data_IF_816872274853
#
_entry.id   IF_816872274853
#
_cell.length_a   1.000
_cell.length_b   1.000
_cell.length_c   1.000
_cell.angle_alpha   90.00
_cell.angle_beta   90.00
_cell.angle_gamma   90.00
#
_symmetry.space_group_name_H-M   'P 1'
#
loop_
_entity.id
_entity.type
_entity.pdbx_description
1 polymer ?
#
# COMPACT_ATOMS: atom_id res chain seq x y z
N UNK A 1 -4.22 29.13 -17.19
CA UNK A 1 -4.91 29.69 -16.04
C UNK A 1 -5.45 28.60 -15.41
N UNK A 2 -4.89 27.24 -15.04
CA UNK A 2 -5.38 26.21 -14.38
C UNK A 2 -4.34 25.57 -13.11
N UNK A 3 -3.74 26.16 -12.45
CA UNK A 3 -2.68 26.17 -11.38
C UNK A 3 -3.60 26.35 -10.07
N UNK A 4 -4.84 26.60 -9.88
CA UNK A 4 -5.88 27.01 -8.94
C UNK A 4 -6.64 26.23 -8.50
N UNK A 5 -6.62 24.88 -8.37
CA UNK A 5 -7.55 23.94 -8.45
C UNK A 5 -7.75 22.99 -7.46
N UNK A 6 -5.97 22.94 -7.14
CA UNK A 6 -5.30 22.03 -6.25
C UNK A 6 -5.07 22.57 -4.88
N UNK A 7 -5.78 22.79 -4.56
CA UNK A 7 -5.06 23.47 -2.77
C UNK A 7 -6.69 23.26 -1.65
N UNK A 8 -5.72 22.24 -1.37
CA UNK A 8 -6.73 21.41 -0.04
C UNK A 8 -7.10 22.40 0.74
N UNK A 9 -8.10 22.98 0.86
CA UNK A 9 -9.00 23.96 1.58
C UNK A 9 -8.59 23.94 2.81
N UNK A 10 -7.92 22.86 3.56
CA UNK A 10 -7.49 23.53 4.83
C UNK A 10 -6.35 24.06 4.96
N UNK A 11 -5.36 24.21 3.99
CA UNK A 11 -3.99 24.21 3.39
C UNK A 11 -4.44 25.68 3.35
N UNK A 12 -5.49 25.97 2.47
CA UNK A 12 -5.52 27.78 1.46
C UNK A 12 -6.24 28.74 2.88
N UNK A 13 -7.00 27.93 3.83
CA UNK A 13 -7.59 28.94 4.87
C UNK A 13 -6.49 29.26 6.34
N UNK A 14 -5.52 28.96 5.50
CA UNK A 14 -4.03 29.10 6.74
C UNK A 14 -3.56 30.41 6.56
N UNK A 15 -2.83 30.99 7.56
CA UNK A 15 -2.01 32.36 7.49
C UNK A 15 -0.45 32.27 6.77
N UNK A 16 -0.76 32.18 5.61
CA UNK A 16 0.35 32.84 4.70
C UNK A 16 1.48 33.18 4.52
N UNK A 17 1.15 34.74 5.79
CA UNK A 17 2.39 35.11 5.91
C UNK A 17 3.06 34.63 7.03
N UNK A 18 2.41 34.02 7.88
CA UNK A 18 2.87 33.16 9.58
C UNK A 18 3.80 31.69 9.10
N UNK A 19 3.33 31.02 8.12
CA UNK A 19 3.91 30.02 6.80
C UNK A 19 4.93 30.60 6.48
N UNK A 20 5.18 31.58 5.87
CA UNK A 20 6.67 32.14 4.83
C UNK A 20 7.03 32.33 5.77
N UNK A 21 7.10 33.64 6.98
CA UNK A 21 7.85 33.79 8.09
C UNK A 21 8.43 32.59 8.88
N UNK A 22 7.37 31.64 9.20
CA UNK A 22 8.26 30.33 9.45
C UNK A 22 9.53 29.90 9.22
N UNK A 23 8.91 29.23 7.54
CA UNK A 23 10.11 28.72 6.96
C UNK A 23 11.00 29.66 6.29
N UNK A 24 11.14 30.90 6.21
CA UNK A 24 12.50 32.02 6.07
C UNK A 24 12.79 31.95 7.34
N UNK A 25 12.48 31.87 8.92
CA UNK A 25 13.60 31.98 9.95
C UNK A 25 14.78 30.24 9.99
N UNK A 26 13.43 29.08 9.36
CA UNK A 26 13.99 28.21 9.54
C UNK A 26 15.32 28.01 8.66
N UNK A 27 14.82 28.29 7.15
CA UNK A 27 16.13 28.48 6.07
C UNK A 27 17.74 29.38 6.35
N UNK A 28 17.23 30.57 7.25
CA UNK A 28 18.11 30.90 7.92
C UNK A 28 18.97 30.42 8.91
N UNK A 29 18.23 29.75 9.53
CA UNK A 29 18.94 28.88 10.68
C UNK A 29 19.73 27.73 9.65
N UNK A 30 19.51 27.14 8.53
CA UNK A 30 19.67 26.11 8.83
C UNK A 30 20.67 25.89 7.30
N UNK A 31 21.42 27.08 7.07
CA UNK A 31 21.82 27.81 6.25
C UNK A 31 23.06 28.45 7.10
N UNK A 32 23.06 27.60 8.65
CA UNK A 32 24.13 29.35 9.71
C UNK A 32 24.06 30.04 9.36
N UNK A 33 22.77 31.12 8.71
CA UNK A 33 23.09 32.82 8.92
C UNK A 33 22.31 33.19 10.18
N UNK A 34 22.11 32.42 11.02
CA UNK A 34 20.94 32.62 12.41
C UNK A 34 21.15 31.64 13.46
N UNK A 35 21.64 32.21 14.43
CA UNK A 35 22.51 31.42 16.23
C UNK A 35 21.31 31.34 16.35
N UNK A 36 20.96 29.86 16.93
CA UNK A 36 19.96 28.95 17.56
C UNK A 36 19.00 30.09 18.79
N UNK A 37 19.55 30.48 19.39
CA UNK A 37 18.90 31.77 20.47
C UNK A 37 18.49 32.59 19.97
N UNK A 38 18.95 33.13 18.53
CA UNK A 38 18.40 34.14 17.81
C UNK A 38 16.94 33.42 17.24
N UNK A 39 17.36 32.30 16.36
CA UNK A 39 15.84 31.73 15.80
C UNK A 39 14.70 31.17 16.43
N UNK A 40 15.04 30.92 17.84
CA UNK A 40 14.19 30.80 18.98
C UNK A 40 13.38 32.10 19.09
N UNK A 41 14.08 33.16 19.35
CA UNK A 41 13.52 34.39 19.65
C UNK A 41 12.85 34.86 18.35
N UNK A 42 13.20 34.52 17.79
CA UNK A 42 12.67 35.00 16.01
C UNK A 42 11.18 34.37 15.94
N UNK A 43 11.13 33.47 15.64
CA UNK A 43 10.37 32.29 15.69
C UNK A 43 9.09 32.52 16.95
N UNK A 44 9.26 32.78 18.09
CA UNK A 44 8.48 33.00 19.20
C UNK A 44 7.25 34.50 19.16
N UNK A 45 8.31 35.59 18.41
CA UNK A 45 8.15 36.62 18.47
C UNK A 45 7.39 37.04 17.11
N UNK A 46 7.74 36.18 15.73
CA UNK A 46 7.39 36.66 15.01
C UNK A 46 5.71 35.73 14.05
N UNK A 47 6.05 34.40 14.84
CA UNK A 47 5.23 33.14 14.14
C UNK A 47 4.60 33.02 15.49
N UNK A 48 4.67 32.49 16.70
CA UNK A 48 4.02 31.97 17.99
C UNK A 48 3.98 30.56 18.12
N UNK A 49 2.73 30.62 18.00
CA UNK A 49 2.44 28.81 18.26
C UNK A 49 2.49 28.11 16.85
N UNK A 50 2.87 26.92 16.77
CA UNK A 50 2.67 26.57 15.27
C UNK A 50 1.89 25.28 15.52
N UNK A 51 0.73 24.63 14.70
CA UNK A 51 0.23 23.35 14.89
C UNK A 51 1.04 22.45 13.96
N UNK A 52 1.28 20.95 13.94
CA UNK A 52 1.32 20.15 12.94
C UNK A 52 0.83 20.76 11.08
N UNK A 53 -0.29 20.76 10.91
CA UNK A 53 -0.93 21.48 10.02
C UNK A 53 0.11 22.42 8.75
N UNK A 54 0.27 23.50 9.88
CA UNK A 54 0.94 24.90 9.60
C UNK A 54 2.41 24.93 8.94
N UNK A 55 3.12 23.55 9.94
CA UNK A 55 4.21 23.24 9.82
C UNK A 55 4.27 22.15 8.16
N UNK A 56 3.42 21.79 8.21
CA UNK A 56 3.37 20.55 6.78
C UNK A 56 2.69 21.51 5.82
N UNK A 57 1.85 22.72 5.90
CA UNK A 57 1.30 23.35 4.87
C UNK A 57 2.54 23.87 4.21
N UNK A 58 3.81 25.02 5.26
CA UNK A 58 4.80 25.61 5.26
C UNK A 58 5.56 24.80 3.88
N UNK A 59 5.86 23.60 4.42
CA UNK A 59 6.68 22.77 3.65
C UNK A 59 6.37 22.06 2.51
N UNK A 60 4.80 21.76 2.01
CA UNK A 60 4.27 21.58 0.92
C UNK A 60 4.03 22.48 -0.11
N UNK A 61 4.19 23.94 0.19
CA UNK A 61 3.44 25.05 -0.26
C UNK A 61 4.25 26.58 -0.62
N UNK A 62 5.90 26.18 0.06
CA UNK A 62 6.71 26.98 -0.01
C UNK A 62 7.90 26.86 -0.17
N UNK A 63 8.51 25.25 -0.90
CA UNK A 63 9.78 24.53 -0.74
C UNK A 63 9.64 24.11 -1.81
N UNK A 64 11.14 24.06 -2.57
CA UNK A 64 11.07 23.21 -3.77
C UNK A 64 11.19 21.36 -3.48
N UNK A 65 10.65 20.95 -4.77
CA UNK A 65 11.50 19.73 -4.52
C UNK A 65 12.52 19.12 -4.63
N UNK A 66 12.83 18.47 -3.07
CA UNK A 66 14.47 17.76 -3.42
C UNK A 66 13.82 16.42 -2.64
N UNK A 67 14.03 15.41 -3.48
CA UNK A 67 14.04 14.06 -2.79
C UNK A 67 14.96 13.36 -1.62
N UNK A 68 15.56 13.82 -1.21
CA UNK A 68 16.50 13.76 0.29
C UNK A 68 16.33 14.81 0.99
N UNK A 69 15.51 15.35 1.23
CA UNK A 69 15.22 16.53 2.20
C UNK A 69 14.78 16.11 3.37
N UNK A 70 13.93 14.96 3.63
CA UNK A 70 13.56 14.43 4.55
C UNK A 70 14.46 13.48 5.36
N UNK A 71 15.52 12.65 4.33
CA UNK A 71 16.40 12.26 4.97
C UNK A 71 17.74 13.29 5.72
N UNK A 72 17.72 14.35 5.09
CA UNK A 72 18.80 15.30 5.58
C UNK A 72 18.45 16.42 6.76
N UNK A 73 17.59 16.55 6.72
CA UNK A 73 16.64 17.26 8.05
C UNK A 73 16.71 16.79 9.36
N UNK A 74 17.33 16.78 10.58
CA UNK A 74 17.69 16.53 11.18
C UNK A 74 15.98 16.60 12.34
N UNK A 75 15.05 16.02 12.62
CA UNK A 75 13.94 16.28 13.02
C UNK A 75 14.80 17.26 14.80
N UNK A 76 15.63 16.38 14.86
CA UNK A 76 16.41 17.44 16.55
C UNK A 76 16.81 19.11 15.97
N UNK A 77 17.19 19.33 14.96
CA UNK A 77 16.92 20.79 14.19
C UNK A 77 15.74 21.22 14.19
N UNK A 78 14.62 20.76 13.47
CA UNK A 78 13.48 21.19 14.07
C UNK A 78 13.35 21.00 15.60
N UNK A 79 13.19 20.82 15.97
CA UNK A 79 12.94 20.30 17.98
C UNK A 79 13.43 21.43 18.21
N UNK A 80 15.07 21.96 18.54
CA UNK A 80 15.51 22.91 18.81
C UNK A 80 15.07 24.43 18.26
N UNK A 81 14.75 24.56 16.98
CA UNK A 81 14.26 25.91 16.66
C UNK A 81 12.89 25.86 17.11
N UNK A 82 11.84 24.82 16.99
CA UNK A 82 10.44 24.77 17.43
C UNK A 82 9.88 24.56 18.90
N UNK A 83 11.01 24.76 20.04
CA UNK A 83 10.89 23.92 21.24
C UNK A 83 10.01 24.84 21.84
N UNK A 84 8.97 24.13 22.38
CA UNK A 84 7.50 24.68 22.97
C UNK A 84 7.00 25.84 22.05
N UNK A 85 6.98 25.70 20.93
CA UNK A 85 5.91 26.25 19.83
C UNK A 85 4.61 25.16 19.16
N UNK A 86 5.13 24.34 19.11
CA UNK A 86 4.57 22.89 18.86
C UNK A 86 3.36 22.83 19.93
N UNK A 87 1.87 23.21 18.81
CA UNK A 87 0.72 22.79 19.93
C UNK A 87 0.01 21.44 19.51
N UNK A 88 0.45 20.54 19.73
CA UNK A 88 -0.39 19.39 19.49
C UNK A 88 -1.77 19.03 20.37
N UNK A 89 -2.94 18.81 19.49
CA UNK A 89 -4.17 18.49 20.10
C UNK A 89 -3.82 17.00 20.33
N UNK A 90 -3.64 16.37 21.70
CA UNK A 90 -3.48 15.33 22.14
C UNK A 90 -5.06 14.70 22.02
N UNK A 91 -5.46 14.34 20.81
CA UNK A 91 -6.71 13.63 20.76
C UNK A 91 -6.58 11.94 21.15
N UNK A 92 -7.41 11.82 21.58
CA UNK A 92 -7.09 10.33 22.61
C UNK A 92 -7.74 9.20 21.22
N UNK A 93 -7.03 8.61 20.39
CA UNK A 93 -7.67 7.68 19.58
C UNK A 93 -8.77 6.29 19.94
N UNK A 94 -9.79 5.83 19.66
CA UNK A 94 -10.15 4.41 19.67
C UNK A 94 -9.36 3.59 19.10
N UNK A 95 -9.45 2.73 20.50
CA UNK A 95 -8.67 1.19 19.44
C UNK A 95 -9.26 0.57 18.30
N UNK A 96 -8.71 0.35 17.33
CA UNK A 96 -8.19 -0.36 16.32
C UNK A 96 -8.45 1.14 14.91
N UNK A 97 -8.62 2.32 15.31
CA UNK A 97 -8.30 3.61 14.53
C UNK A 97 -6.76 3.25 13.77
N UNK A 98 -6.51 3.90 12.49
CA UNK A 98 -5.97 3.38 11.78
C UNK A 98 -4.66 4.84 12.26
N UNK A 99 -4.72 5.56 11.98
CA UNK A 99 -3.40 6.41 12.97
C UNK A 99 -2.96 5.81 14.41
N UNK A 100 -4.04 4.97 15.43
CA UNK A 100 -3.82 4.80 16.32
C UNK A 100 -2.82 3.36 16.24
N UNK A 101 -2.67 2.80 15.39
CA UNK A 101 -3.03 1.40 14.43
C UNK A 101 -0.83 1.71 14.71
N UNK A 102 -0.76 3.24 13.44
CA UNK A 102 0.32 3.62 13.76
C UNK A 102 1.46 3.91 14.85
N UNK A 103 0.92 4.91 15.70
CA UNK A 103 1.12 5.10 17.11
C UNK A 103 1.75 3.36 18.11
N UNK A 104 0.87 2.55 18.18
CA UNK A 104 1.14 1.54 18.38
C UNK A 104 2.10 0.94 17.88
N UNK A 105 2.64 0.97 16.77
CA UNK A 105 3.37 0.39 15.96
C UNK A 105 5.01 1.16 16.19
N UNK A 106 4.99 2.01 16.14
CA UNK A 106 6.24 2.92 16.52
C UNK A 106 7.00 2.80 17.88
N UNK A 107 5.54 2.77 19.08
CA UNK A 107 5.86 2.09 20.20
C UNK A 107 6.52 0.96 20.87
N UNK A 108 6.16 -0.18 19.27
CA UNK A 108 6.51 -1.42 19.43
C UNK A 108 8.36 -1.56 19.01
N UNK A 109 8.28 -0.46 17.46
CA UNK A 109 9.45 -0.37 17.46
C UNK A 109 10.54 -0.10 18.54
N UNK A 110 10.41 1.61 18.79
CA UNK A 110 11.29 2.21 20.42
C UNK A 110 11.09 1.62 21.17
N UNK A 111 10.50 -0.02 21.65
CA UNK A 111 10.57 -1.04 22.62
C UNK A 111 11.98 -1.96 22.57
N UNK A 112 11.89 -2.47 20.83
CA UNK A 112 12.80 -3.13 20.26
C UNK A 112 14.44 -2.34 20.23
N UNK A 113 14.31 -0.84 19.80
CA UNK A 113 15.84 -0.08 19.83
C UNK A 113 16.38 0.48 20.94
N UNK A 114 15.12 0.19 22.28
CA UNK A 114 15.89 0.67 23.46
C UNK A 114 16.58 -1.14 24.01
N UNK A 115 15.59 -2.27 23.93
CA UNK A 115 16.60 -3.33 23.86
C UNK A 115 17.64 -3.72 23.26
N UNK A 116 17.95 -3.03 21.87
CA UNK A 116 19.07 -3.36 20.88
C UNK A 116 20.16 -2.49 21.62
N UNK A 117 19.77 -1.20 22.21
CA UNK A 117 20.72 0.01 22.45
C UNK A 117 21.01 -0.43 23.87
N UNK A 118 20.40 -1.39 25.06
CA UNK A 118 21.08 -2.40 26.12
C UNK A 118 22.15 -3.49 25.57
N UNK A 119 21.85 -4.01 24.61
CA UNK A 119 22.83 -4.98 23.81
C UNK A 119 24.28 -4.50 23.41
N UNK A 120 23.85 -3.30 23.45
CA UNK A 120 24.98 -2.71 22.78
C UNK A 120 25.99 -2.15 23.50
N UNK A 121 25.72 -2.03 24.65
CA UNK A 121 26.78 -1.62 26.08
C UNK A 121 27.24 -2.80 26.53
N UNK A 122 27.20 -4.07 26.00
CA UNK A 122 27.43 -5.50 26.26
C UNK A 122 28.13 -6.29 25.29
N UNK A 123 29.00 -7.21 25.76
CA UNK A 123 29.77 -7.51 24.81
C UNK A 123 29.10 -8.70 23.53
N UNK A 124 29.22 -8.41 22.23
CA UNK A 124 28.51 -9.33 21.03
C UNK A 124 28.53 -10.21 21.13
N UNK A 125 26.66 -10.66 21.36
CA UNK A 125 25.93 -12.36 20.87
C UNK A 125 24.80 -12.33 20.28
N UNK A 126 25.64 -13.15 19.08
CA UNK A 126 24.83 -12.79 18.11
C UNK A 126 23.09 -13.65 18.74
N UNK A 127 23.15 -14.74 18.68
CA UNK A 127 21.58 -15.09 18.84
C UNK A 127 20.41 -13.56 19.42
N UNK A 128 20.79 -12.96 20.18
CA UNK A 128 20.37 -11.96 20.67
C UNK A 128 19.82 -10.77 19.79
N UNK A 129 21.07 -10.42 19.12
CA UNK A 129 20.82 -9.47 18.03
C UNK A 129 19.91 -10.14 17.30
N UNK A 130 19.89 -11.79 16.84
CA UNK A 130 19.59 -12.46 15.64
C UNK A 130 18.03 -12.11 16.36
N UNK A 131 17.34 -12.43 17.38
CA UNK A 131 16.26 -12.00 17.68
C UNK A 131 15.43 -11.07 17.91
N UNK A 132 16.83 -10.17 18.10
CA UNK A 132 15.79 -8.87 17.88
C UNK A 132 15.59 -8.24 16.32
N UNK A 133 16.45 -8.56 15.15
CA UNK A 133 16.95 -8.26 14.11
C UNK A 133 15.42 -8.81 13.06
N UNK A 134 15.41 -10.08 13.96
CA UNK A 134 14.40 -10.52 13.23
C UNK A 134 12.77 -10.26 13.67
N UNK A 135 12.83 -9.73 14.36
CA UNK A 135 11.47 -8.75 14.14
C UNK A 135 11.43 -7.73 13.97
N UNK A 136 12.78 -6.65 13.99
CA UNK A 136 12.88 -5.77 13.10
C UNK A 136 12.59 -5.48 12.02
N UNK A 137 13.14 -6.37 11.08
CA UNK A 137 13.00 -6.75 9.48
C UNK A 137 11.63 -6.71 9.27
N UNK A 138 10.68 -7.27 10.23
CA UNK A 138 9.26 -6.88 9.94
C UNK A 138 8.42 -5.83 10.01
N UNK A 139 9.01 -5.13 10.44
CA UNK A 139 8.95 -3.45 10.44
C UNK A 139 8.77 -3.03 9.12
N UNK A 140 8.99 -3.52 7.99
CA UNK A 140 8.80 -3.14 6.58
C UNK A 140 6.92 -3.77 6.13
N UNK A 141 6.29 -4.13 6.89
CA UNK A 141 4.55 -4.14 6.56
C UNK A 141 4.30 -2.42 7.24
N UNK A 142 5.20 -2.09 8.39
CA UNK A 142 4.44 -0.74 8.47
C UNK A 142 4.67 0.56 7.49
N UNK A 143 5.92 0.32 6.97
CA UNK A 143 6.35 1.05 5.56
C UNK A 143 5.27 0.64 4.54
N UNK A 144 4.76 -0.42 3.97
CA UNK A 144 4.20 -1.15 3.51
C UNK A 144 2.73 -0.28 3.61
N UNK A 145 2.13 -0.46 4.48
CA UNK A 145 0.99 -0.18 4.69
C UNK A 145 0.82 1.66 5.01
N UNK A 146 1.86 2.59 5.49
CA UNK A 146 1.92 3.70 5.02
C UNK A 146 1.79 4.21 3.52
N UNK A 147 2.94 3.61 3.04
CA UNK A 147 3.03 3.90 1.40
C UNK A 147 1.46 3.51 1.01
N UNK A 148 1.10 2.53 0.81
CA UNK A 148 0.14 2.07 -0.11
C UNK A 148 -1.22 2.30 0.79
N UNK A 149 -1.22 2.70 1.77
CA UNK A 149 -3.23 3.49 2.36
C UNK A 149 -3.02 4.95 2.85
N UNK A 150 -1.76 5.30 3.61
CA UNK A 150 -1.73 6.46 4.25
C UNK A 150 -1.85 7.22 3.21
N UNK A 151 -0.03 7.54 2.41
CA UNK A 151 0.21 8.41 1.33
C UNK A 151 -0.67 8.60 0.25
N UNK A 152 -0.86 7.50 -0.16
CA UNK A 152 -2.27 7.81 -0.95
C UNK A 152 -3.47 8.20 -1.08
N UNK A 153 -4.11 8.31 0.56
CA UNK A 153 -4.92 8.74 1.07
C UNK A 153 -4.66 10.46 1.20
N UNK A 154 -3.68 10.76 1.76
CA UNK A 154 -2.65 12.35 1.77
C UNK A 154 -2.81 12.90 0.37
N UNK A 155 -2.23 12.35 -0.17
CA UNK A 155 -2.18 12.50 -1.71
C UNK A 155 -3.71 12.99 -2.62
N UNK A 156 -4.13 12.11 -2.38
CA UNK A 156 -6.39 12.08 -2.62
C UNK A 156 -6.39 13.98 -2.14
N UNK A 157 -6.12 13.95 -0.70
CA UNK A 157 -6.40 15.40 -0.26
C UNK A 157 -4.86 16.63 -0.59
N UNK A 158 -4.23 16.31 -1.62
CA UNK A 158 -3.60 17.27 -2.08
C UNK A 158 -2.04 17.72 -1.42
N UNK A 159 -1.60 16.42 -0.53
CA UNK A 159 -0.54 16.25 0.36
C UNK A 159 0.61 15.45 -0.37
N UNK A 160 1.17 15.67 -1.30
CA UNK A 160 2.29 15.16 -2.23
C UNK A 160 3.18 15.18 -2.04
N UNK A 161 4.15 16.20 -1.83
CA UNK A 161 5.58 16.45 -1.61
C UNK A 161 5.92 15.85 0.04
N UNK A 162 5.75 16.01 0.63
CA UNK A 162 6.15 15.30 2.16
C UNK A 162 5.61 13.87 2.16
N UNK A 163 4.67 13.51 1.37
CA UNK A 163 4.38 11.92 1.40
C UNK A 163 5.53 11.24 0.32
N UNK A 164 6.06 12.16 -0.56
CA UNK A 164 7.26 11.80 -1.65
C UNK A 164 8.42 11.52 -0.72
N UNK A 165 9.04 12.74 -0.39
CA UNK A 165 10.06 12.68 0.76
C UNK A 165 10.14 11.91 1.69
N UNK A 166 9.22 11.55 2.45
CA UNK A 166 8.67 10.56 3.60
C UNK A 166 9.15 9.27 2.75
N UNK A 167 8.59 8.94 1.98
CA UNK A 167 8.50 7.48 1.07
C UNK A 167 10.19 7.15 1.10
N UNK A 168 10.88 7.58 0.49
CA UNK A 168 12.37 7.68 -0.16
C UNK A 168 12.70 7.41 1.30
N UNK A 169 12.57 8.24 2.35
CA UNK A 169 13.29 8.63 3.96
C UNK A 169 13.07 6.88 4.29
N UNK A 170 11.59 6.16 4.26
CA UNK A 170 10.90 4.96 4.41
C UNK A 170 11.93 3.93 3.54
N UNK A 171 12.10 4.02 2.51
CA UNK A 171 12.89 2.77 1.71
C UNK A 171 14.25 2.87 2.21
N UNK A 172 14.78 3.97 2.31
CA UNK A 172 16.13 4.05 2.49
C UNK A 172 16.61 3.17 4.36
N UNK A 173 15.51 3.70 5.22
CA UNK A 173 15.67 2.71 6.37
C UNK A 173 15.06 1.20 5.75
N UNK A 174 14.46 1.10 5.48
CA UNK A 174 13.65 -0.42 4.85
C UNK A 174 15.81 -1.27 4.61
N UNK A 175 16.36 -0.47 3.49
CA UNK A 175 17.08 -1.23 2.74
C UNK A 175 18.31 -1.71 4.19
N UNK A 176 18.17 -0.32 4.90
CA UNK A 176 19.41 -0.63 6.04
C UNK A 176 19.14 -1.59 6.61
N UNK A 177 17.72 -1.82 7.24
CA UNK A 177 17.63 -2.65 8.13
C UNK A 177 17.88 -3.86 7.28
N UNK A 178 17.57 -4.34 6.26
CA UNK A 178 17.58 -5.32 5.48
C UNK A 178 19.32 -5.36 5.25
N UNK A 179 20.08 -4.52 5.17
CA UNK A 179 21.34 -4.99 4.84
C UNK A 179 22.20 -5.25 6.56
N UNK A 180 21.80 -4.85 7.60
CA UNK A 180 22.10 -4.89 8.75
C UNK A 180 21.48 -6.38 8.94
N UNK A 181 20.32 -7.04 8.56
CA UNK A 181 19.91 -8.30 8.72
C UNK A 181 20.86 -9.59 7.87
N UNK A 182 21.34 -8.82 7.00
CA UNK A 182 22.10 -9.56 6.08
C UNK A 182 23.61 -10.30 6.74
N UNK A 183 24.12 -8.83 7.02
CA UNK A 183 25.19 -8.66 8.34
C UNK A 183 25.18 -9.97 9.04
N UNK A 184 24.25 -9.87 9.88
CA UNK A 184 23.99 -10.88 10.80
C UNK A 184 23.85 -12.41 10.45
N UNK A 185 23.72 -12.62 9.19
CA UNK A 185 23.47 -14.43 8.62
C UNK A 185 24.43 -14.50 8.08
N UNK A 186 25.43 -14.00 8.02
CA UNK A 186 26.66 -14.01 7.14
C UNK A 186 27.11 -15.31 8.26
N UNK A 187 28.69 -16.08 7.81
CA UNK A 187 28.60 -17.23 8.37
C UNK A 187 29.89 -16.62 9.71
N UNK A 188 30.88 -15.39 9.21
CA UNK A 188 31.36 -15.11 9.92
C UNK A 188 30.91 -13.41 9.66
N UNK A 189 30.36 -12.97 10.92
CA UNK A 189 29.88 -11.90 11.47
C UNK A 189 30.63 -10.93 11.51
N UNK A 190 30.89 -9.56 10.60
CA UNK A 190 31.62 -8.63 10.65
C UNK A 190 31.20 -7.84 11.40
N UNK A 191 31.32 -7.52 13.01
CA UNK A 191 30.53 -6.76 14.33
C UNK A 191 30.21 -5.45 14.14
N UNK A 192 32.07 -4.73 14.10
CA UNK A 192 32.52 -3.58 14.31
C UNK A 192 31.48 -3.04 13.06
N UNK A 193 31.19 -3.54 11.56
CA UNK A 193 30.37 -3.51 10.53
C UNK A 193 28.60 -3.20 10.78
N UNK A 194 28.57 -4.22 11.55
CA UNK A 194 27.26 -4.24 11.74
C UNK A 194 26.63 -3.23 13.21
N UNK A 195 27.80 -3.27 14.42
CA UNK A 195 27.14 -2.35 15.52
C UNK A 195 27.35 -0.91 14.89
N UNK A 196 28.13 -0.26 13.87
CA UNK A 196 28.35 0.96 13.54
C UNK A 196 27.11 0.95 12.65
N UNK A 197 26.53 0.32 11.75
CA UNK A 197 25.19 0.39 10.55
C UNK A 197 24.68 0.45 11.75
N UNK A 198 23.83 -0.62 13.00
CA UNK A 198 22.73 -0.37 14.16
C UNK A 198 22.64 1.14 14.17
N UNK A 199 23.95 1.79 15.21
CA UNK A 199 23.99 2.92 15.36
C UNK A 199 23.21 4.27 14.50
N UNK A 200 23.57 3.74 13.16
CA UNK A 200 23.16 4.57 12.12
C UNK A 200 21.52 4.40 12.11
N UNK A 201 21.06 2.88 11.83
CA UNK A 201 19.47 2.84 11.92
C UNK A 201 18.88 3.09 12.94
N UNK A 202 19.64 2.77 14.05
CA UNK A 202 18.78 3.41 15.38
C UNK A 202 18.59 4.85 15.66
N UNK A 203 19.46 5.76 15.28
CA UNK A 203 19.19 7.33 14.69
C UNK A 203 17.94 7.43 13.58
N UNK A 204 18.50 6.72 12.34
CA UNK A 204 16.81 7.43 11.80
C UNK A 204 15.93 6.80 11.59
N UNK A 205 15.58 5.39 12.46
CA UNK A 205 14.37 5.11 13.05
C UNK A 205 13.58 5.66 14.44
N UNK A 206 14.52 6.53 14.55
CA UNK A 206 13.51 7.44 15.90
C UNK A 206 13.51 8.70 15.34
N UNK A 207 14.20 9.27 14.07
CA UNK A 207 13.97 10.61 13.57
C UNK A 207 12.64 10.40 13.29
N UNK A 208 12.63 9.34 11.58
CA UNK A 208 11.44 8.88 11.03
C UNK A 208 10.22 9.03 12.05
N UNK A 209 9.81 8.31 13.32
CA UNK A 209 9.12 8.07 14.08
C UNK A 209 8.55 9.14 14.59
N UNK A 210 9.47 10.05 15.28
CA UNK A 210 9.21 11.37 15.73
C UNK A 210 8.59 12.40 14.70
N UNK A 211 9.14 12.09 13.00
CA UNK A 211 8.50 13.18 12.07
C UNK A 211 7.07 12.72 12.27
N UNK A 212 7.03 11.54 12.08
CA UNK A 212 5.77 10.43 12.16
C UNK A 212 4.36 11.41 13.34
N UNK A 213 4.73 10.68 14.31
CA UNK A 213 4.31 11.45 15.54
C UNK A 213 3.80 13.12 15.71
N UNK A 214 4.99 13.82 15.44
CA UNK A 214 4.67 15.59 15.26
C UNK A 214 4.30 15.85 14.67
N UNK A 215 4.12 15.31 12.77
CA UNK A 215 3.78 15.96 11.94
C UNK A 215 2.78 14.97 11.29
N UNK A 216 3.54 14.13 10.64
CA UNK A 216 2.41 13.24 9.40
C UNK A 216 1.29 13.27 10.19
N UNK A 217 1.08 12.41 11.26
CA UNK A 217 -0.13 11.95 11.80
C UNK A 217 -1.21 12.73 12.37
N UNK A 218 -0.58 13.83 13.16
CA UNK A 218 -1.76 15.33 13.40
C UNK A 218 -2.04 15.58 12.29
N UNK A 219 -1.35 15.79 10.97
CA UNK A 219 -1.85 16.08 9.80
C UNK A 219 -3.12 15.49 8.71
N UNK A 220 -1.95 14.29 9.03
CA UNK A 220 -3.51 12.91 8.52
C UNK A 220 -4.54 13.15 9.10
N UNK A 221 -4.87 13.28 10.70
CA UNK A 221 -6.11 13.68 11.37
C UNK A 221 -6.93 14.92 10.67
N UNK A 222 -6.20 16.02 10.50
CA UNK A 222 -6.97 16.98 9.81
C UNK A 222 -6.83 17.54 8.62
N UNK A 223 -6.41 16.28 7.79
CA UNK A 223 -6.68 16.61 6.20
C UNK A 223 -7.73 15.34 5.73
N UNK A 224 -7.51 13.84 6.31
CA UNK A 224 -8.19 13.26 6.07
C UNK A 224 -10.09 13.07 7.13
N UNK A 225 -10.74 13.12 6.28
CA UNK A 225 -12.07 12.80 7.15
C UNK A 225 -11.98 11.49 7.60
N UNK A 226 -13.53 11.64 8.63
CA UNK A 226 -13.08 10.35 9.53
C UNK A 226 -13.81 9.01 9.05
N UNK A 227 -14.93 9.49 7.78
CA UNK A 227 -14.90 8.55 6.46
C UNK A 227 -14.16 7.80 5.97
N UNK A 228 -13.18 8.96 4.70
CA UNK A 228 -12.16 8.46 4.08
C UNK A 228 -11.12 7.40 5.47
N UNK A 229 -11.17 7.75 6.49
CA UNK A 229 -10.17 7.06 7.25
C UNK A 229 -10.66 5.89 8.01
N UNK A 230 -12.10 5.71 8.22
CA UNK A 230 -12.53 4.51 7.94
C UNK A 230 -12.47 3.45 6.83
N UNK A 231 -12.55 3.98 5.53
CA UNK A 231 -12.10 2.85 4.68
C UNK A 231 -10.98 2.43 4.42
N UNK A 232 -9.91 3.15 4.93
CA UNK A 232 -8.79 2.69 4.99
C UNK A 232 -8.19 0.77 5.98
N UNK A 233 -9.02 1.10 6.69
CA UNK A 233 -8.72 -0.13 7.53
C UNK A 233 -9.09 -1.65 6.76
N UNK A 234 -9.86 -1.58 5.30
CA UNK A 234 -9.68 -3.63 4.84
C UNK A 234 -8.34 -3.42 4.29
N UNK A 235 -7.69 -2.07 3.85
CA UNK A 235 -6.45 -2.09 3.04
C UNK A 235 -5.46 -2.15 3.91
N UNK A 236 -5.45 -1.85 4.80
CA UNK A 236 -4.46 -1.80 6.73
C UNK A 236 -4.61 -3.63 6.84
N UNK A 237 -5.47 -4.33 6.76
CA UNK A 237 -5.48 -5.80 7.21
C UNK A 237 -4.79 -6.53 6.16
N UNK A 238 -5.11 -6.11 4.60
CA UNK A 238 -4.83 -7.14 3.89
C UNK A 238 -3.25 -7.17 3.86
N UNK A 239 -2.68 -5.67 4.11
CA UNK A 239 -1.39 -5.77 4.44
C UNK A 239 -0.52 -5.88 5.32
N UNK A 240 -1.51 -5.72 6.94
CA UNK A 240 -1.64 -6.40 8.30
C UNK A 240 -0.28 -5.03 8.79
N UNK A 241 -0.30 -5.62 9.98
CA UNK A 241 0.23 -4.63 10.99
C UNK A 241 1.90 -5.67 11.70
N UNK A 242 2.78 -4.47 12.46
CA UNK A 242 3.86 -4.98 12.76
C UNK A 242 3.56 -4.98 14.43
N UNK A 243 3.62 -6.36 15.13
CA UNK A 243 3.93 -6.59 16.41
C UNK A 243 2.68 -6.04 17.27
N UNK A 244 1.81 -5.52 16.77
CA UNK A 244 0.20 -5.12 17.58
C UNK A 244 -1.08 -6.31 16.77
N UNK A 245 -2.13 -6.24 17.85
CA UNK A 245 -3.25 -6.63 17.40
C UNK A 245 -4.38 -5.61 17.20
N UNK A 246 -5.55 -5.97 16.04
CA UNK A 246 -6.15 -5.23 15.70
C UNK A 246 -7.75 -5.62 16.23
N UNK A 247 -8.87 -4.69 16.56
CA UNK A 247 -10.25 -5.78 16.82
C UNK A 247 -10.61 -6.28 15.57
N UNK A 248 -11.26 -7.20 15.52
CA UNK A 248 -11.93 -8.05 14.39
C UNK A 248 -12.96 -6.48 13.84
N UNK A 249 -13.03 -6.91 12.49
CA UNK A 249 -13.90 -5.60 11.82
C UNK A 249 -15.18 -6.20 12.12
N UNK A 250 -16.22 -5.45 13.02
CA UNK A 250 -17.48 -6.57 12.93
C UNK A 250 -17.93 -5.83 11.06
N UNK A 251 -17.70 -7.59 11.02
CA UNK A 251 -18.82 -7.31 9.42
C UNK A 251 -20.57 -7.36 10.04
N UNK A 252 -20.76 -5.90 9.52
CA UNK A 252 -21.86 -5.72 9.72
C UNK A 252 -22.72 -7.03 8.74
N UNK A 253 -23.22 -7.72 9.70
CA UNK A 253 -23.98 -8.72 9.19
C UNK A 253 -25.37 -8.23 9.57
N UNK A 254 -25.68 -7.30 9.97
CA UNK A 254 -26.80 -6.39 10.58
C UNK A 254 -27.73 -5.72 9.47
N UNK A 255 -27.04 -5.73 8.03
CA UNK A 255 -27.12 -4.83 6.86
C UNK A 255 -27.90 -6.04 5.52
N UNK A 256 -28.46 -7.14 6.15
CA UNK A 256 -28.94 -8.64 4.93
C UNK A 256 -30.50 -8.56 5.35
N UNK A 257 -31.06 -7.86 6.15
CA UNK A 257 -32.49 -8.24 6.55
C UNK A 257 -33.46 -6.99 7.16
N UNK A 258 -34.01 -6.59 5.62
CA UNK A 258 -34.76 -5.35 5.80
C UNK A 258 -34.17 -3.77 5.32
N UNK A 259 -34.01 -3.91 3.84
CA UNK A 259 -34.15 -2.47 3.00
C UNK A 259 -34.23 -3.20 1.71
N UNK A 260 -35.10 -3.38 0.92
CA UNK A 260 -35.65 -3.43 -0.54
C UNK A 260 -36.06 -1.47 0.02
N UNK A 261 -35.97 -0.67 -0.44
CA UNK A 261 -36.28 0.96 -0.71
C UNK A 261 -35.69 1.62 0.19
N UNK A 262 -34.24 1.77 -0.31
CA UNK A 262 -33.72 3.24 0.04
C UNK A 262 -32.62 3.43 -0.66
N UNK A 263 -32.02 4.64 -1.33
CA UNK A 263 -31.21 4.68 -2.21
C UNK A 263 -29.54 4.23 -1.62
N UNK A 264 -29.06 3.55 -2.47
CA UNK A 264 -27.52 3.48 -2.28
C UNK A 264 -26.56 4.72 -2.28
N UNK A 265 -26.12 5.65 -1.57
CA UNK A 265 -25.61 7.12 -1.43
C UNK A 265 -23.92 6.91 -0.70
N UNK A 266 -23.68 5.44 -0.91
CA UNK A 266 -22.20 5.40 0.25
C UNK A 266 -21.05 5.16 -0.99
N UNK A 267 -21.44 3.62 -1.54
CA UNK A 267 -21.10 3.27 -2.79
C UNK A 267 -20.32 4.61 -3.59
N UNK A 268 -21.65 5.34 -3.88
CA UNK A 268 -21.76 6.09 -5.10
C UNK A 268 -20.57 7.73 -4.32
N UNK A 269 -19.79 7.82 -3.55
CA UNK A 269 -18.86 8.76 -3.20
C UNK A 269 -17.69 8.60 -3.62
N UNK A 270 -17.36 7.43 -3.12
CA UNK A 270 -15.70 6.48 -3.52
C UNK A 270 -15.68 6.37 -5.00
N UNK A 271 -16.59 6.10 -5.77
CA UNK A 271 -17.05 5.52 -7.32
C UNK A 271 -17.33 7.35 -7.81
N UNK A 272 -17.28 8.45 -7.34
CA UNK A 272 -17.71 9.61 -8.20
C UNK A 272 -16.46 10.12 -8.35
N UNK A 273 -15.75 10.11 -6.78
CA UNK A 273 -14.26 10.67 -6.82
C UNK A 273 -13.64 9.52 -7.93
N UNK A 274 -13.57 8.41 -8.14
CA UNK A 274 -12.35 7.67 -8.99
C UNK A 274 -12.93 7.83 -10.54
N UNK A 275 -14.19 8.05 -10.54
CA UNK A 275 -14.36 8.80 -11.83
C UNK A 275 -14.52 10.46 -11.96
N UNK A 276 -14.51 11.31 -11.20
CA UNK A 276 -13.92 12.15 -11.19
C UNK A 276 -12.48 12.51 -11.37
N UNK A 277 -11.55 11.55 -10.86
CA UNK A 277 -10.00 11.42 -11.11
C UNK A 277 -10.01 11.08 -12.56
N UNK A 278 -10.13 9.73 -13.20
CA UNK A 278 -10.56 9.45 -14.41
C UNK A 278 -10.95 10.61 -15.99
N UNK A 279 -11.88 11.38 -15.39
CA UNK A 279 -12.58 12.89 -15.94
C UNK A 279 -11.26 13.56 -15.91
N UNK A 280 -9.93 13.91 -14.88
CA UNK A 280 -9.21 14.90 -14.51
C UNK A 280 -7.68 14.36 -15.78
N UNK A 281 -7.88 13.12 -15.87
CA UNK A 281 -6.87 12.72 -17.33
C UNK A 281 -7.01 12.77 -18.43
N UNK A 282 -8.64 13.10 -18.61
CA UNK A 282 -8.74 13.46 -20.25
C UNK A 282 -10.12 12.30 -20.33
N UNK A 283 -10.59 11.55 -19.29
CA UNK A 283 -11.51 10.21 -19.91
C UNK A 283 -12.77 10.70 -19.51
N UNK A 284 -13.75 11.70 -20.09
CA UNK A 284 -14.90 11.74 -19.89
C UNK A 284 -16.12 10.20 -19.85
N UNK A 285 -16.74 10.15 -18.83
CA UNK A 285 -17.20 8.93 -18.72
C UNK A 285 -18.72 10.06 -19.08
N UNK A 286 -19.62 9.75 -20.10
CA UNK A 286 -20.70 10.01 -20.38
C UNK A 286 -21.69 9.07 -19.83
N UNK A 287 -22.30 9.12 -18.96
CA UNK A 287 -23.32 7.95 -18.66
C UNK A 287 -24.27 7.45 -19.57
N UNK A 288 -24.06 7.34 -20.59
CA UNK A 288 -25.47 6.15 -21.72
C UNK A 288 -25.17 4.56 -21.29
N UNK A 289 -26.44 4.13 -21.89
CA UNK A 289 -26.95 2.71 -20.96
C UNK A 289 -26.11 1.68 -21.65
N UNK A 290 -25.02 1.96 -23.04
CA UNK A 290 -24.96 0.97 -23.96
C UNK A 290 -23.33 0.82 -25.10
N UNK A 291 -22.36 1.59 -24.35
CA UNK A 291 -21.22 1.66 -24.93
C UNK A 291 -20.25 0.72 -24.12
N UNK A 292 -19.29 0.29 -24.49
CA UNK A 292 -18.14 -0.44 -24.35
C UNK A 292 -17.20 -0.12 -23.11
N UNK A 293 -17.47 1.59 -22.66
CA UNK A 293 -17.45 2.27 -21.62
C UNK A 293 -17.18 2.78 -20.17
N UNK A 294 -18.40 1.05 -20.14
CA UNK A 294 -19.39 1.20 -18.36
C UNK A 294 -17.94 0.49 -17.83
N UNK A 295 -17.74 1.14 -16.63
CA UNK A 295 -16.50 1.22 -15.63
C UNK A 295 -17.49 -0.35 -15.26
N UNK A 296 -16.96 -1.51 -14.91
CA UNK A 296 -16.90 -2.62 -14.00
C UNK A 296 -16.70 -2.67 -12.28
N UNK A 297 -17.10 -2.97 -11.44
CA UNK A 297 -16.15 -3.40 -10.30
C UNK A 297 -15.90 -4.76 -10.54
N UNK A 298 -14.69 -4.68 -10.39
CA UNK A 298 -14.10 -6.15 -10.11
C UNK A 298 -14.03 -6.22 -8.31
N UNK A 299 -13.13 -7.62 -8.12
CA UNK A 299 -13.55 -7.77 -6.96
C UNK A 299 -12.39 -6.60 -6.23
N UNK A 300 -11.06 -6.69 -6.54
CA UNK A 300 -10.25 -5.54 -6.10
C UNK A 300 -10.26 -4.95 -7.40
N UNK A 301 -10.85 -3.63 -7.29
CA UNK A 301 -10.71 -2.44 -8.59
C UNK A 301 -11.86 -2.19 -9.03
N UNK A 302 -11.59 -1.23 -10.43
CA UNK A 302 -12.49 -0.67 -11.07
C UNK A 302 -12.04 -0.54 -13.08
N UNK A 303 -12.40 -1.73 -13.99
CA UNK A 303 -12.01 -1.65 -15.44
C UNK A 303 -13.03 -1.31 -15.88
N UNK A 304 -12.85 -0.66 -16.95
CA UNK A 304 -14.02 -1.03 -18.47
C UNK A 304 -14.00 -2.32 -18.90
N UNK A 305 -15.21 -2.55 -19.85
CA UNK A 305 -14.89 -4.59 -20.56
C UNK A 305 -13.89 -4.01 -21.40
N UNK A 306 -13.31 -3.02 -22.24
CA UNK A 306 -12.77 -2.72 -22.93
C UNK A 306 -11.08 -2.80 -22.14
N UNK A 307 -10.81 -2.58 -21.26
CA UNK A 307 -9.50 -2.55 -20.58
C UNK A 307 -9.35 -4.29 -19.73
N UNK A 308 -10.47 -4.85 -19.32
CA UNK A 308 -10.77 -6.37 -18.67
C UNK A 308 -10.18 -7.08 -20.51
N UNK A 309 -10.79 -6.68 -21.29
CA UNK A 309 -10.01 -7.83 -23.16
C UNK A 309 -8.80 -7.51 -23.41
N UNK A 310 -8.15 -6.28 -22.58
CA UNK A 310 -6.59 -6.28 -23.29
C UNK A 310 -6.02 -6.52 -22.45
N UNK A 311 -6.17 -6.35 -21.10
CA UNK A 311 -5.74 -7.62 -20.08
C UNK A 311 -5.16 -9.29 -20.42
N UNK A 312 -6.76 -9.47 -20.99
CA UNK A 312 -6.71 -10.98 -21.15
C UNK A 312 -5.93 -11.48 -22.66
N UNK A 313 -5.38 -9.86 -23.67
CA UNK A 313 -4.98 -10.50 -24.40
C UNK A 313 -3.82 -10.36 -24.09
N UNK A 314 -3.15 -9.81 -23.40
CA UNK A 314 -1.72 -9.35 -22.67
C UNK A 314 -1.44 -10.18 -22.10
N UNK A 315 -2.20 -11.22 -21.43
CA UNK A 315 -1.31 -12.23 -20.42
C UNK A 315 -0.38 -12.77 -20.94
N UNK A 316 0.75 -13.24 -20.42
CA UNK A 316 1.81 -14.22 -20.40
C UNK A 316 1.56 -15.33 -21.08
N UNK A 317 0.11 -15.69 -20.24
CA UNK A 317 -0.01 -17.01 -20.31
C UNK A 317 -1.83 -17.42 -21.23
N UNK A 318 -1.62 -18.41 -21.60
CA UNK A 318 -2.99 -18.86 -22.16
C UNK A 318 -3.87 -19.36 -20.74
N UNK A 319 -5.29 -18.59 -20.69
CA UNK A 319 -6.35 -18.95 -19.87
C UNK A 319 -7.58 -19.34 -20.85
N UNK A 320 -8.22 -20.62 -19.82
CA UNK A 320 -9.49 -21.14 -20.63
C UNK A 320 -10.07 -21.35 -19.68
N UNK A 321 -11.68 -20.82 -19.38
CA UNK A 321 -13.15 -20.89 -18.42
C UNK A 321 -14.19 -21.53 -18.80
N UNK A 322 -14.73 -22.81 -17.92
CA UNK A 322 -15.23 -23.50 -17.99
C UNK A 322 -16.18 -23.43 -16.62
N UNK A 323 -17.72 -23.55 -16.85
CA UNK A 323 -18.44 -22.90 -16.10
C UNK A 323 -18.92 -24.25 -15.05
N UNK A 324 -19.55 -24.57 -14.06
CA UNK A 324 -20.46 -24.92 -13.11
C UNK A 324 -21.12 -26.24 -13.74
N UNK A 325 -21.29 -26.09 -15.29
CA UNK A 325 -22.25 -26.97 -15.89
C UNK A 325 -21.10 -27.37 -17.67
N UNK A 326 -20.19 -27.35 -16.87
CA UNK A 326 -19.13 -27.70 -18.03
C UNK A 326 -19.01 -27.59 -19.28
N UNK A 327 -19.64 -26.24 -19.42
CA UNK A 327 -19.87 -25.26 -20.73
C UNK A 327 -18.68 -24.08 -21.15
N UNK A 328 -18.08 -24.46 -21.72
CA UNK A 328 -16.96 -23.33 -22.37
C UNK A 328 -17.38 -22.01 -22.23
N UNK A 329 -16.89 -21.31 -21.68
CA UNK A 329 -17.57 -19.66 -21.36
C UNK A 329 -16.39 -18.63 -22.29
N UNK A 330 -14.94 -19.26 -21.85
CA UNK A 330 -13.98 -18.05 -22.21
C UNK A 330 -12.82 -18.91 -22.36
N UNK A 331 -11.88 -17.97 -23.19
CA UNK A 331 -10.74 -18.26 -23.65
C UNK A 331 -9.70 -17.09 -24.04
N UNK A 332 -8.51 -16.52 -23.33
CA UNK A 332 -7.86 -15.84 -23.97
C UNK A 332 -7.12 -15.76 -25.11
N UNK A 333 -7.33 -14.73 -25.99
CA UNK A 333 -6.98 -14.78 -27.48
C UNK A 333 -5.66 -14.08 -27.94
N UNK A 334 -4.64 -14.64 -26.76
CA UNK A 334 -3.09 -14.09 -26.87
C UNK A 334 -2.38 -14.44 -28.41
N UNK A 335 -0.98 -13.36 -28.29
CA UNK A 335 -1.11 -13.98 -29.90
C UNK A 335 0.51 -14.78 -29.47
N UNK A 336 0.96 -15.45 -28.35
CA UNK A 336 1.96 -16.37 -28.34
C UNK A 336 0.86 -17.97 -27.84
N UNK A 337 -0.17 -17.96 -28.41
CA UNK A 337 -0.40 -19.37 -27.95
C UNK A 337 -0.29 -20.57 -27.83
N UNK A 338 -0.05 -21.14 -26.87
CA UNK A 338 0.03 -22.60 -26.91
C UNK A 338 -0.63 -23.81 -27.24
N UNK A 339 -1.66 -23.52 -27.84
CA UNK A 339 -2.51 -24.48 -28.55
C UNK A 339 -3.41 -23.46 -28.89
N UNK A 340 -3.61 -23.38 -30.07
CA UNK A 340 -5.14 -23.05 -31.48
C UNK A 340 -6.39 -23.28 -30.58
N UNK A 341 -7.06 -22.30 -30.45
CA UNK A 341 -8.68 -22.07 -29.75
C UNK A 341 -9.28 -21.34 -31.27
N UNK A 342 -10.28 -21.40 -31.18
CA UNK A 342 -11.33 -21.04 -32.22
C UNK A 342 -12.86 -20.45 -31.95
N UNK A 343 -13.31 -19.59 -32.41
CA UNK A 343 -14.81 -18.91 -31.67
C UNK A 343 -15.87 -19.88 -31.63
N UNK A 344 -15.50 -20.95 -31.99
CA UNK A 344 -16.77 -22.04 -32.35
C UNK A 344 -16.67 -22.90 -31.07
N UNK A 345 -15.77 -22.43 -29.78
CA UNK A 345 -15.13 -23.78 -29.04
C UNK A 345 -16.58 -23.01 -27.96
N UNK A 346 -16.86 -21.57 -27.45
CA UNK A 346 -17.31 -21.06 -26.71
C UNK A 346 -19.24 -21.61 -27.18
N UNK A 347 -19.50 -21.97 -25.61
CA UNK A 347 -21.14 -22.45 -25.11
C UNK A 347 -20.72 -24.29 -26.03
N UNK A 348 -19.53 -24.90 -26.35
CA UNK A 348 -19.27 -26.48 -26.37
C UNK A 348 -19.09 -26.99 -24.64
N UNK A 349 -19.87 -28.14 -24.45
CA UNK A 349 -19.35 -28.78 -23.88
C UNK A 349 -17.40 -29.25 -23.77
N UNK A 350 -16.75 -29.45 -22.60
CA UNK A 350 -15.50 -29.62 -22.25
C UNK A 350 -15.54 -31.35 -23.08
N UNK A 351 -16.36 -32.03 -22.42
CA UNK A 351 -16.33 -33.74 -23.51
C UNK A 351 -16.37 -33.64 -24.72
N UNK A 352 -16.54 -32.60 -25.37
CA UNK A 352 -16.75 -33.01 -26.75
C UNK A 352 -15.41 -31.88 -26.79
N UNK A 353 -14.50 -31.37 -26.57
CA UNK A 353 -13.47 -30.42 -26.64
C UNK A 353 -12.21 -31.19 -26.84
N UNK A 354 -12.45 -32.82 -26.00
CA UNK A 354 -11.22 -33.94 -26.02
C UNK A 354 -11.05 -35.21 -26.73
N UNK A 355 -10.31 -35.67 -26.94
CA UNK A 355 -10.45 -36.87 -27.84
C UNK A 355 -10.86 -38.19 -26.64
N UNK A 356 -11.58 -39.02 -27.16
CA UNK A 356 -12.20 -40.09 -26.69
C UNK A 356 -11.43 -40.87 -25.16
N UNK A 357 -9.64 -40.80 -25.47
CA UNK A 357 -8.71 -41.47 -25.18
C UNK A 357 -8.08 -40.72 -23.81
N UNK A 358 -8.69 -39.64 -23.88
CA UNK A 358 -8.37 -38.14 -22.53
C UNK A 358 -9.80 -38.28 -21.61
N UNK A 359 -10.63 -38.84 -22.18
CA UNK A 359 -11.96 -38.57 -21.70
C UNK A 359 -12.64 -38.49 -19.89
N UNK A 360 -11.78 -39.26 -19.96
CA UNK A 360 -11.95 -40.16 -18.17
C UNK A 360 -11.54 -39.16 -17.48
N UNK A 361 -10.07 -38.77 -18.14
CA UNK A 361 -9.06 -38.02 -16.96
C UNK A 361 -10.00 -36.60 -17.00
N UNK A 362 -10.37 -35.83 -17.47
CA UNK A 362 -10.89 -34.80 -18.02
C UNK A 362 -11.98 -34.96 -16.69
N UNK A 363 -13.17 -35.73 -17.13
CA UNK A 363 -13.96 -36.46 -16.17
C UNK A 363 -13.72 -35.99 -14.17
N UNK A 364 -12.52 -37.18 -14.81
CA UNK A 364 -12.33 -37.56 -12.62
C UNK A 364 -11.76 -36.02 -12.55
N UNK A 365 -10.76 -35.38 -13.29
CA UNK A 365 -10.71 -34.20 -12.81
C UNK A 365 -11.93 -33.04 -11.94
N UNK A 366 -12.52 -32.66 -13.14
CA UNK A 366 -13.65 -31.80 -12.42
C UNK A 366 -14.55 -32.65 -11.54
N UNK A 367 -15.25 -34.03 -11.48
CA UNK A 367 -15.51 -34.02 -10.44
C UNK A 367 -14.94 -34.22 -8.87
N UNK A 368 -13.70 -34.63 -9.19
CA UNK A 368 -12.72 -34.02 -7.82
C UNK A 368 -12.53 -32.85 -7.25
N UNK A 369 -12.61 -32.08 -8.08
CA UNK A 369 -13.02 -30.47 -8.03
C UNK A 369 -14.20 -30.23 -7.89
N UNK A 370 -15.24 -30.80 -8.26
CA UNK A 370 -16.43 -30.57 -7.39
C UNK A 370 -17.16 -30.88 -6.63
N UNK A 371 -16.14 -32.57 -5.90
CA UNK A 371 -16.19 -32.80 -4.71
C UNK A 371 -15.51 -32.02 -3.52
N UNK A 372 -14.57 -31.29 -3.77
CA UNK A 372 -13.90 -30.63 -2.94
C UNK A 372 -12.34 -31.57 -2.85
N UNK A 373 -12.22 -32.97 -3.38
CA UNK A 373 -11.36 -33.85 -3.17
C UNK A 373 -9.95 -33.34 -3.37
N UNK A 374 -10.04 -32.33 -4.72
CA UNK A 374 -8.49 -31.22 -4.98
C UNK A 374 -9.23 -29.81 -5.70
N UNK A 375 -7.92 -28.88 -5.26
CA UNK A 375 -8.38 -27.82 -5.65
C UNK A 375 -7.59 -27.24 -7.07
N UNK A 376 -6.73 -28.46 -7.37
CA UNK A 376 -5.68 -28.48 -8.54
C UNK A 376 -5.41 -29.77 -8.94
N UNK A 377 -4.77 -29.20 -10.47
CA UNK A 377 -4.41 -30.56 -10.91
C UNK A 377 -3.00 -30.06 -11.95
N UNK A 378 -1.86 -30.20 -12.10
CA UNK A 378 -0.76 -30.14 -12.65
C UNK A 378 0.06 -30.74 -13.70
N UNK A 379 0.55 -30.53 -14.77
CA UNK A 379 0.64 -31.32 -16.16
C UNK A 379 1.62 -30.54 -16.83
N UNK A 380 2.29 -31.16 -17.69
CA UNK A 380 3.62 -30.36 -18.37
C UNK A 380 3.63 -31.65 -19.39
N UNK A 381 4.44 -30.71 -20.79
CA UNK A 381 4.61 -31.70 -21.61
C UNK A 381 6.29 -31.07 -22.12
N UNK A 382 6.98 -31.86 -21.65
CA UNK A 382 8.71 -31.77 -22.05
C UNK A 382 8.98 -32.21 -22.97
N UNK A 383 9.74 -32.11 -24.07
CA UNK A 383 9.94 -32.42 -25.52
C UNK A 383 11.21 -31.41 -26.01
N UNK A 384 12.47 -32.15 -26.79
CA UNK A 384 13.24 -31.34 -27.03
C UNK A 384 13.04 -30.00 -27.77
N UNK A 385 13.44 -28.83 -27.40
CA UNK A 385 12.82 -27.03 -27.66
C UNK A 385 11.53 -26.69 -27.31
N UNK A 386 10.89 -27.40 -26.79
CA UNK A 386 9.29 -27.41 -26.37
C UNK A 386 9.36 -27.40 -24.54
N UNK A 387 8.99 -26.84 -23.66
CA UNK A 387 8.39 -27.26 -22.25
C UNK A 387 7.19 -26.13 -22.04
N UNK A 388 6.05 -27.04 -21.88
CA UNK A 388 4.72 -26.56 -21.58
C UNK A 388 4.51 -26.96 -20.39
N UNK A 389 3.91 -26.03 -19.30
CA UNK A 389 3.17 -26.20 -18.07
C UNK A 389 1.76 -25.89 -18.42
N UNK A 390 1.48 -26.95 -17.29
CA UNK A 390 -0.66 -26.79 -18.05
C UNK A 390 -0.96 -26.87 -16.20
N UNK A 391 -1.93 -26.17 -16.12
CA UNK A 391 -3.02 -26.36 -14.53
C UNK A 391 -4.27 -26.24 -14.48
N UNK A 392 -5.11 -26.77 -14.17
CA UNK A 392 -6.38 -26.71 -13.63
C UNK A 392 -6.80 -26.39 -12.83
N UNK A 393 -7.45 -25.02 -12.15
CA UNK A 393 -7.68 -25.14 -11.14
C UNK A 393 -8.81 -24.69 -10.74
N UNK A 394 -9.43 -25.31 -9.61
CA UNK A 394 -11.16 -25.30 -9.49
C UNK A 394 -11.63 -23.96 -8.96
N UNK A 395 -12.61 -23.05 -9.50
CA UNK A 395 -13.12 -21.60 -8.93
C UNK A 395 -14.37 -22.07 -8.45
N UNK A 396 -14.09 -21.38 -7.46
CA UNK A 396 -15.36 -21.25 -6.35
C UNK A 396 -15.83 -20.13 -5.59
N UNK A 397 -16.62 -19.53 -5.49
CA UNK A 397 -17.52 -18.65 -4.32
C UNK A 397 -16.97 -18.65 -3.10
N UNK A 398 -16.98 -17.29 -1.97
CA UNK A 398 -16.72 -17.02 -1.24
C UNK A 398 -17.66 -18.36 -0.27
N UNK A 399 -18.67 -19.25 -0.72
CA UNK A 399 -18.95 -19.70 0.38
C UNK A 399 -18.17 -21.94 -0.04
N UNK A 400 -17.30 -21.52 -0.67
CA UNK A 400 -16.29 -22.61 -1.09
C UNK A 400 -17.68 -23.22 -2.00
N UNK A 401 -18.39 -22.57 -2.71
CA UNK A 401 -19.53 -23.74 -3.76
C UNK A 401 -18.21 -23.66 -5.44
N UNK A 402 -18.49 -24.81 -6.05
CA UNK A 402 -17.76 -24.97 -6.99
C UNK A 402 -18.35 -23.99 -8.53
N UNK A 403 -18.20 -23.40 -8.87
CA UNK A 403 -18.27 -22.45 -9.97
C UNK A 403 -17.60 -22.61 -11.46
N UNK A 404 -16.53 -24.07 -11.25
CA UNK A 404 -16.07 -24.10 -12.70
C UNK A 404 -14.64 -24.33 -12.63
N UNK A 405 -13.91 -24.90 -13.46
CA UNK A 405 -12.43 -24.91 -13.88
C UNK A 405 -11.70 -24.41 -14.67
N UNK A 406 -10.25 -23.61 -14.16
CA UNK A 406 -9.45 -22.26 -14.77
C UNK A 406 -8.53 -23.38 -15.80
N UNK A 407 -8.37 -23.61 -17.01
CA UNK A 407 -6.97 -24.14 -17.53
C UNK A 407 -5.87 -23.12 -17.49
N UNK A 408 -4.97 -23.14 -17.13
CA UNK A 408 -4.11 -21.74 -17.65
C UNK A 408 -3.00 -23.11 -17.85
N UNK A 409 -2.33 -22.58 -19.18
CA UNK A 409 -1.33 -23.09 -20.04
C UNK A 409 -0.01 -21.98 -20.12
N UNK A 410 0.94 -22.14 -20.14
CA UNK A 410 2.34 -21.51 -20.65
C UNK A 410 3.61 -22.17 -20.69
N UNK A 411 3.63 -21.48 -21.93
CA UNK A 411 5.42 -21.90 -22.60
C UNK A 411 6.65 -21.30 -21.95
N UNK A 412 7.37 -22.43 -20.86
CA UNK A 412 8.12 -22.35 -20.42
C UNK A 412 9.50 -22.29 -20.70
N UNK A 413 9.68 -22.51 -22.32
CA UNK A 413 10.52 -23.09 -23.02
C UNK A 413 11.82 -22.28 -22.93
N UNK A 414 11.76 -20.98 -22.43
CA UNK A 414 12.49 -19.91 -22.17
C UNK A 414 13.01 -19.47 -20.91
N UNK A 415 12.89 -20.15 -19.72
CA UNK A 415 13.14 -20.52 -18.19
C UNK A 415 14.28 -21.52 -18.24
#
# INVERSE_FOLDING_TARGET
>A
MEENNRRNVTFASLDQEKLKRMLEIKQLYDNNLLELEEARKRMKAEVGTITPEEYAAAEQLLMDEDPDECKNEDVRTMMDVFDGLFVNEEKSLPYGHTIDAYQRENKKMKELLNQADELAKKPFILNQWYEIFEKMVQYKVHFSRKQNQLYSALEREGFDRPTTTMWVYDDYIRDEINDAWELLKKEVVDVDAFLKLYAEIAVDLRDLMEKEEMILYPTSLKLISEEKMEELKSGDREIGFFMIDMPELELDTTSSIDKATAEDNTSSDFMSDLAALLAKHGHKIESDADSEEKVLDVAEGKLTLEQINLLYQHLPVDISFVDENEIVKFYTDTKHRVFPRSKGVIGREVRNCHPPKSLYLVEEIIEKFRSGEQSKAEFWINKPGVFIYIIYVAIRDKNGKFRGVMEMMQDCTHI
#
